data_IF_365406193536
#
_entry.id   IF_365406193536
#
_cell.length_a   1.000
_cell.length_b   1.000
_cell.length_c   1.000
_cell.angle_alpha   90.00
_cell.angle_beta   90.00
_cell.angle_gamma   90.00
#
_symmetry.space_group_name_H-M   'P 1'
#
loop_
_entity.id
_entity.type
_entity.pdbx_description
1 polymer ?
#
# COMPACT_ATOMS: atom_id res chain seq x y z
N UNK A 1 -7.26 -0.15 11.15
CA UNK A 1 -8.10 0.77 11.66
C UNK A 1 -6.74 1.84 11.89
N UNK A 2 -6.60 2.33 11.37
CA UNK A 2 -5.85 3.89 11.54
C UNK A 2 -7.13 5.11 11.50
N UNK A 3 -6.89 6.23 12.75
CA UNK A 3 -8.20 6.49 12.88
C UNK A 3 -7.24 8.02 14.25
N UNK A 4 -6.28 7.62 14.66
CA UNK A 4 -5.54 8.12 15.78
C UNK A 4 -4.80 9.33 14.73
N UNK A 5 -4.64 9.99 13.39
CA UNK A 5 -4.03 10.56 12.68
C UNK A 5 -5.13 12.05 12.97
N UNK A 6 -6.55 11.32 12.69
CA UNK A 6 -7.45 12.21 12.60
C UNK A 6 -8.09 12.87 13.96
N UNK A 7 -7.96 11.96 15.26
CA UNK A 7 -7.84 12.45 16.45
C UNK A 7 -7.14 13.29 16.94
N UNK A 8 -5.79 12.69 16.67
CA UNK A 8 -4.82 13.86 17.14
C UNK A 8 -4.55 14.72 16.79
N UNK A 9 -4.76 15.00 15.24
CA UNK A 9 -4.75 16.75 14.15
C UNK A 9 -5.83 17.28 14.65
N UNK A 10 -7.03 16.88 15.23
CA UNK A 10 -8.64 17.97 15.70
C UNK A 10 -8.31 18.43 16.64
N UNK A 11 -7.73 17.45 17.46
CA UNK A 11 -7.32 18.30 18.84
C UNK A 11 -6.12 19.03 19.06
N UNK A 12 -4.55 18.44 18.01
CA UNK A 12 -3.86 19.56 18.28
C UNK A 12 -3.85 20.95 17.21
N UNK A 13 -4.71 20.87 16.70
CA UNK A 13 -5.24 21.70 15.50
C UNK A 13 -6.04 22.72 16.14
N UNK A 14 -6.62 22.21 17.04
CA UNK A 14 -7.62 23.38 18.01
C UNK A 14 -7.20 23.89 19.30
N UNK A 15 -5.92 23.54 19.88
CA UNK A 15 -4.98 23.91 20.98
C UNK A 15 -4.13 25.13 20.52
N UNK A 16 -3.67 24.52 18.95
CA UNK A 16 -2.26 25.59 18.35
C UNK A 16 -3.20 26.85 17.99
N UNK A 17 -4.26 26.90 17.56
CA UNK A 17 -5.01 27.99 16.99
C UNK A 17 -5.77 28.65 17.79
N UNK A 18 -5.60 28.77 19.03
CA UNK A 18 -6.43 29.88 20.10
C UNK A 18 -7.23 30.98 19.90
N UNK A 19 -6.19 31.54 18.56
CA UNK A 19 -7.67 32.68 18.42
C UNK A 19 -8.53 32.37 17.80
N UNK A 20 -9.01 31.09 16.79
CA UNK A 20 -10.06 30.71 16.02
C UNK A 20 -9.85 28.93 16.43
N UNK A 21 -10.34 28.51 17.32
CA UNK A 21 -10.07 27.45 17.51
C UNK A 21 -10.82 26.14 16.14
N UNK A 22 -11.67 26.86 15.83
CA UNK A 22 -12.83 26.22 15.12
C UNK A 22 -11.85 25.75 13.43
N UNK A 23 -11.32 26.93 13.22
CA UNK A 23 -10.57 26.58 12.36
C UNK A 23 -9.28 25.95 11.74
N UNK A 24 -8.49 25.70 13.23
CA UNK A 24 -7.87 25.20 13.44
C UNK A 24 -7.98 23.66 13.62
N UNK A 25 -9.28 23.56 14.28
CA UNK A 25 -9.38 22.07 14.30
C UNK A 25 -10.01 21.69 12.96
N UNK A 26 -10.75 22.03 11.94
CA UNK A 26 -10.74 21.88 10.48
C UNK A 26 -9.14 21.56 9.75
N UNK A 27 -8.87 22.38 10.07
CA UNK A 27 -7.10 22.18 9.29
C UNK A 27 -6.40 21.08 10.20
N UNK A 28 -6.67 21.18 11.42
CA UNK A 28 -5.70 19.79 12.02
C UNK A 28 -6.57 18.16 12.03
N UNK A 29 -7.97 18.73 11.30
CA UNK A 29 -8.79 17.18 10.94
C UNK A 29 -8.43 16.63 9.49
N UNK A 30 -7.79 17.73 8.38
CA UNK A 30 -7.74 17.65 7.28
C UNK A 30 -6.42 16.99 6.71
N UNK A 31 -5.36 17.30 7.56
CA UNK A 31 -3.63 17.06 8.06
C UNK A 31 -4.03 15.79 8.49
N UNK A 32 -4.28 15.59 10.02
CA UNK A 32 -4.94 14.22 10.71
C UNK A 32 -5.16 13.43 9.22
N UNK A 33 -6.07 14.01 8.20
CA UNK A 33 -6.36 12.20 7.45
C UNK A 33 -5.82 12.32 6.32
N UNK A 34 -4.93 13.58 5.67
CA UNK A 34 -4.47 12.64 4.83
C UNK A 34 -3.10 12.06 5.71
N UNK A 35 -2.35 12.09 6.86
CA UNK A 35 -1.47 11.30 7.62
C UNK A 35 -2.17 10.02 7.36
N UNK A 36 -3.34 9.80 7.64
CA UNK A 36 -3.98 8.50 8.20
C UNK A 36 -4.36 7.92 6.80
N UNK A 37 -3.98 8.68 5.04
CA UNK A 37 -4.30 8.18 4.29
C UNK A 37 -3.25 8.22 3.29
N UNK A 38 -2.01 7.74 4.09
CA UNK A 38 -0.78 7.28 2.95
C UNK A 38 0.02 8.63 2.47
N UNK A 39 -0.64 10.13 2.28
CA UNK A 39 -0.48 10.79 1.59
C UNK A 39 1.46 11.21 1.13
N UNK A 40 1.99 10.87 2.23
CA UNK A 40 3.46 9.89 1.91
C UNK A 40 4.15 8.98 1.73
N UNK A 41 3.47 8.29 0.86
CA UNK A 41 3.82 7.22 0.20
C UNK A 41 4.82 7.71 -1.08
N UNK A 42 5.44 8.49 -1.17
CA UNK A 42 6.67 9.42 -2.00
C UNK A 42 7.83 8.36 -1.98
N UNK A 43 8.29 7.31 -1.10
CA UNK A 43 9.05 6.79 -1.22
C UNK A 43 8.79 5.29 -1.34
N UNK A 44 9.18 4.90 -2.69
CA UNK A 44 10.00 3.80 -2.72
C UNK A 44 9.20 1.96 -2.72
N UNK A 45 8.08 1.68 -2.57
CA UNK A 45 8.14 0.72 -3.75
C UNK A 45 7.99 0.58 -4.85
N UNK A 46 9.48 -0.17 -5.15
CA UNK A 46 9.59 -0.04 -6.64
C UNK A 46 9.07 -1.49 -6.54
N UNK A 47 7.69 -1.22 -8.23
CA UNK A 47 6.96 -2.69 -8.26
C UNK A 47 7.99 -3.88 -8.95
N UNK A 48 8.64 -3.17 -9.38
CA UNK A 48 9.55 -4.37 -10.33
C UNK A 48 10.26 -5.43 -9.06
N UNK A 49 10.74 -4.41 -7.78
CA UNK A 49 11.28 -5.13 -7.19
C UNK A 49 10.36 -6.25 -6.23
N UNK A 50 9.58 -6.39 -6.23
CA UNK A 50 7.85 -7.13 -5.38
C UNK A 50 8.05 -8.18 -6.23
N UNK A 51 8.64 -8.40 -7.41
CA UNK A 51 8.22 -9.33 -8.96
C UNK A 51 9.92 -10.37 -9.02
N UNK A 52 10.48 -9.41 -8.37
CA UNK A 52 12.31 -9.52 -7.67
C UNK A 52 13.10 -9.16 -8.94
N UNK A 53 12.60 -8.01 -10.02
CA UNK A 53 12.77 -7.49 -10.95
C UNK A 53 13.72 -6.28 -11.02
N UNK A 54 14.43 -5.47 -12.24
CA UNK A 54 14.69 -4.20 -12.35
C UNK A 54 13.58 -3.30 -12.59
N UNK A 55 13.63 -2.26 -13.05
CA UNK A 55 12.82 -1.38 -13.62
C UNK A 55 13.21 -1.30 -15.42
N UNK A 56 14.36 -1.78 -15.98
CA UNK A 56 14.49 -2.31 -16.95
C UNK A 56 14.10 -3.74 -17.69
N UNK A 57 13.54 -4.30 -16.63
CA UNK A 57 12.76 -5.87 -17.40
C UNK A 57 11.78 -5.64 -18.68
N UNK A 58 12.09 -6.65 -19.24
CA UNK A 58 11.07 -6.56 -20.28
C UNK A 58 9.50 -7.23 -19.92
N UNK A 59 8.67 -7.04 -20.61
CA UNK A 59 7.13 -6.84 -20.73
C UNK A 59 7.39 -8.97 -20.33
N UNK A 60 8.13 -9.17 -21.33
CA UNK A 60 8.24 -10.93 -21.16
C UNK A 60 8.81 -11.37 -19.90
N UNK A 61 9.51 -10.35 -19.28
CA UNK A 61 9.96 -10.83 -18.24
C UNK A 61 9.46 -10.88 -16.67
N UNK A 62 8.35 -9.58 -16.97
CA UNK A 62 7.57 -9.44 -16.17
C UNK A 62 6.71 -10.60 -16.14
N UNK A 63 5.73 -10.37 -17.39
CA UNK A 63 4.70 -11.42 -16.99
C UNK A 63 5.27 -13.13 -16.31
N UNK A 64 6.28 -13.48 -17.28
CA UNK A 64 6.91 -14.78 -16.53
C UNK A 64 7.02 -14.59 -15.19
N UNK A 65 7.91 -13.41 -14.75
CA UNK A 65 8.30 -13.56 -12.97
C UNK A 65 6.71 -13.55 -12.56
N UNK A 66 5.57 -12.58 -12.58
CA UNK A 66 4.30 -13.00 -12.26
C UNK A 66 4.01 -14.34 -12.41
N UNK A 67 3.56 -14.49 -13.37
CA UNK A 67 3.09 -16.38 -13.70
C UNK A 67 3.92 -17.77 -12.64
N UNK A 68 5.07 -16.70 -12.03
CA UNK A 68 5.82 -17.92 -11.70
C UNK A 68 5.10 -18.24 -9.99
N UNK A 69 5.32 -16.16 -9.85
CA UNK A 69 5.34 -16.02 -8.60
C UNK A 69 3.81 -16.18 -8.06
N UNK A 70 3.10 -16.07 -8.62
CA UNK A 70 1.29 -16.33 -8.69
C UNK A 70 0.89 -18.35 -8.03
N UNK A 71 1.78 -18.89 -9.08
CA UNK A 71 1.96 -20.42 -9.14
C UNK A 71 2.46 -20.52 -7.58
N UNK A 72 3.44 -20.27 -6.78
CA UNK A 72 3.98 -20.54 -5.96
C UNK A 72 3.51 -20.21 -4.76
N UNK A 73 2.60 -19.04 -4.48
CA UNK A 73 2.00 -18.56 -3.72
C UNK A 73 0.04 -18.32 -3.75
N UNK A 74 -0.42 -19.17 -4.90
CA UNK A 74 -1.69 -19.40 -4.89
C UNK A 74 -2.40 -19.49 -3.77
N UNK A 75 -3.45 -19.22 -3.17
CA UNK A 75 -4.09 -19.69 -1.93
C UNK A 75 -4.64 -21.16 -1.81
N UNK A 76 -5.22 -21.53 -3.36
CA UNK A 76 -5.65 -22.96 -3.57
C UNK A 76 -4.42 -23.55 -3.04
N UNK A 77 -3.22 -23.89 -3.61
CA UNK A 77 -2.40 -24.47 -3.29
C UNK A 77 -2.50 -25.37 -1.79
N UNK A 78 -2.43 -24.29 -1.07
CA UNK A 78 -2.34 -24.44 0.32
C UNK A 78 -3.90 -24.71 1.13
N UNK A 79 -4.89 -25.25 0.90
CA UNK A 79 -6.05 -25.73 1.27
C UNK A 79 -5.72 -26.66 2.09
N UNK A 80 -4.57 -27.41 2.23
CA UNK A 80 -4.56 -28.32 3.62
C UNK A 80 -3.50 -27.83 4.78
N UNK A 81 -2.57 -26.84 4.28
CA UNK A 81 -1.55 -25.90 5.36
C UNK A 81 -2.48 -25.00 6.25
N UNK A 82 -1.44 -24.86 7.30
CA UNK A 82 -1.42 -24.29 8.59
C UNK A 82 -2.08 -23.33 7.96
N UNK A 83 -3.05 -22.30 8.93
CA UNK A 83 -3.85 -21.02 8.94
C UNK A 83 -2.78 -20.25 8.72
N UNK A 84 -2.06 -19.93 9.51
CA UNK A 84 -0.91 -19.13 9.35
C UNK A 84 0.00 -19.01 7.63
N UNK A 85 0.04 -19.67 7.22
CA UNK A 85 0.68 -20.17 5.96
C UNK A 85 -0.26 -19.97 4.75
N UNK A 86 -1.97 -19.63 5.21
CA UNK A 86 -2.54 -19.55 3.89
C UNK A 86 -2.68 -17.77 3.94
N UNK A 87 -3.08 -17.17 5.44
CA UNK A 87 -2.58 -16.07 5.22
C UNK A 87 -1.47 -14.91 4.63
N UNK A 88 -0.37 -15.88 4.72
CA UNK A 88 0.92 -15.24 4.13
C UNK A 88 0.89 -15.68 2.77
N UNK A 89 0.39 -16.38 2.21
CA UNK A 89 0.24 -16.34 0.89
C UNK A 89 -0.83 -15.90 -0.15
N UNK A 90 -2.01 -15.45 0.84
CA UNK A 90 -2.67 -14.69 0.45
C UNK A 90 -2.41 -13.45 0.69
N UNK A 91 -1.66 -12.45 1.71
CA UNK A 91 -1.17 -11.67 1.57
C UNK A 91 0.24 -11.08 0.49
N UNK A 92 0.83 -12.51 0.45
CA UNK A 92 2.07 -12.15 -0.78
C UNK A 92 1.41 -12.03 -2.33
N UNK A 93 0.64 -12.95 -2.34
CA UNK A 93 -0.20 -13.12 -3.54
C UNK A 93 -1.00 -11.57 -4.11
N UNK A 94 -1.91 -10.84 -3.03
CA UNK A 94 -2.11 -9.53 -2.94
C UNK A 94 -0.83 -8.88 -3.48
N UNK A 95 0.11 -8.75 -3.02
CA UNK A 95 1.06 -7.70 -3.32
C UNK A 95 1.74 -7.70 -4.35
N UNK A 96 1.69 -9.16 -5.54
CA UNK A 96 2.24 -9.88 -6.64
C UNK A 96 0.66 -8.66 -7.15
N UNK A 97 -0.12 -9.15 -7.36
CA UNK A 97 -0.94 -8.57 -8.24
C UNK A 97 -0.95 -7.12 -8.36
N UNK A 98 -0.90 -6.41 -6.94
CA UNK A 98 -1.15 -4.96 -7.13
C UNK A 98 0.82 -4.31 -7.31
N UNK A 99 1.43 -4.97 -7.54
CA UNK A 99 2.87 -4.69 -8.09
C UNK A 99 2.83 -5.12 -9.93
N UNK A 100 2.44 -5.88 -11.05
CA UNK A 100 1.96 -5.83 -11.49
C UNK A 100 1.04 -5.27 -12.40
N UNK A 101 -0.21 -5.07 -11.63
CA UNK A 101 -0.79 -4.06 -11.94
C UNK A 101 -0.09 -2.78 -12.27
N UNK A 102 0.30 -2.11 -11.03
CA UNK A 102 1.42 -0.86 -11.17
C UNK A 102 2.00 -0.78 -12.13
N UNK A 103 2.73 -2.03 -12.47
CA UNK A 103 3.90 -1.32 -13.82
C UNK A 103 2.68 -1.80 -14.91
N UNK A 104 2.11 -2.44 -15.36
CA UNK A 104 1.02 -2.07 -16.02
C UNK A 104 0.60 -0.89 -16.62
N UNK A 105 0.36 -0.28 -15.25
CA UNK A 105 -0.45 1.30 -15.65
C UNK A 105 0.89 1.83 -15.78
N UNK A 106 2.19 1.84 -15.39
CA UNK A 106 3.45 2.73 -15.66
C UNK A 106 4.01 2.65 -17.10
N UNK A 107 3.41 1.72 -17.96
CA UNK A 107 4.01 1.44 -19.12
C UNK A 107 3.28 1.71 -20.05
N UNK A 108 1.91 1.80 -19.64
CA UNK A 108 0.94 2.66 -20.76
C UNK A 108 -0.03 3.99 -20.57
N UNK A 109 1.13 4.66 -20.41
CA UNK A 109 1.53 5.75 -20.24
C UNK A 109 2.69 6.10 -21.26
#
# INVERSE_FOLDING_TARGET
MRWYGKLLGFIAGALLFRPNPLFGAVVGLLIGHAFDSDWFRLNKENPYRELGLTSEATDAEIERAYRKLISQYHPDKLGGAAPELQQQAEQKSRRINAAYDRIKTLRKR
#
